data_IF_102966431946
#
_entry.id   IF_102966431946
#
_cell.length_a   1.000
_cell.length_b   1.000
_cell.length_c   1.000
_cell.angle_alpha   90.00
_cell.angle_beta   90.00
_cell.angle_gamma   90.00
#
_symmetry.space_group_name_H-M   'P 1'
#
loop_
_entity.id
_entity.type
_entity.pdbx_description
1 polymer ?
#
# COMPACT_ATOMS: atom_id res chain seq x y z
N UNK A 1 19.31 -4.47 -29.43
CA UNK A 1 19.29 -4.01 -28.07
C UNK A 1 20.52 -3.23 -27.74
N UNK A 2 20.79 -1.67 -27.64
CA UNK A 2 21.97 -1.34 -27.23
C UNK A 2 22.24 -1.36 -25.88
N UNK A 3 22.80 -2.15 -25.06
CA UNK A 3 23.52 -2.32 -23.76
C UNK A 3 23.35 -1.19 -23.05
N UNK A 4 22.53 -0.84 -21.94
CA UNK A 4 22.04 0.21 -21.02
C UNK A 4 23.75 0.09 -20.36
N UNK A 5 24.49 0.97 -19.95
CA UNK A 5 25.47 0.56 -19.12
C UNK A 5 25.28 0.32 -17.46
N UNK A 6 25.63 -0.80 -16.87
CA UNK A 6 25.52 -1.56 -15.95
C UNK A 6 25.84 0.06 -14.31
N UNK A 7 25.38 1.08 -14.53
CA UNK A 7 25.78 1.57 -13.70
C UNK A 7 24.66 3.36 -13.93
N UNK A 8 24.05 3.21 -14.32
CA UNK A 8 22.77 4.13 -14.09
C UNK A 8 22.27 3.96 -12.49
N UNK A 9 21.91 5.16 -11.78
CA UNK A 9 21.92 4.76 -10.49
C UNK A 9 20.55 4.61 -10.13
N UNK A 10 19.91 3.37 -9.63
CA UNK A 10 18.42 3.03 -9.08
C UNK A 10 17.62 4.04 -8.96
N UNK A 11 16.42 3.99 -9.24
CA UNK A 11 15.21 5.05 -8.80
C UNK A 11 15.12 3.89 -7.19
N UNK A 12 15.16 5.15 -5.31
CA UNK A 12 15.09 4.77 -4.87
C UNK A 12 13.86 5.13 -4.33
N UNK A 13 12.59 4.19 -3.99
CA UNK A 13 11.41 4.35 -3.79
C UNK A 13 10.79 3.40 -2.44
N UNK A 14 10.69 4.53 -1.57
CA UNK A 14 9.29 3.78 -0.34
C UNK A 14 7.93 2.93 -0.89
N UNK A 15 8.06 2.01 -0.43
CA UNK A 15 6.27 1.60 -0.89
C UNK A 15 5.47 2.03 0.58
N UNK A 16 4.49 2.58 0.43
CA UNK A 16 3.63 2.54 1.40
C UNK A 16 2.31 1.87 1.23
N UNK A 17 1.63 0.76 1.78
CA UNK A 17 0.54 0.10 1.25
C UNK A 17 1.07 -1.65 0.72
N UNK A 18 0.76 -2.41 -0.06
CA UNK A 18 0.52 -3.66 0.16
C UNK A 18 0.79 -4.25 -0.89
N UNK A 19 0.92 -5.41 -1.10
CA UNK A 19 1.71 -6.23 -2.15
C UNK A 19 1.60 -5.80 -3.48
N UNK A 20 0.33 -4.91 -3.82
CA UNK A 20 0.19 -4.19 -4.79
C UNK A 20 1.03 -3.23 -5.43
N UNK A 21 1.51 -2.14 -4.72
CA UNK A 21 2.76 -1.17 -5.00
C UNK A 21 4.28 -2.23 -4.41
N UNK A 22 4.38 -3.44 -3.93
CA UNK A 22 5.32 -4.22 -3.91
C UNK A 22 5.99 -4.93 -5.01
N UNK A 23 5.10 -5.61 -5.38
CA UNK A 23 4.78 -6.37 -6.47
C UNK A 23 5.23 -5.89 -7.78
N UNK A 24 4.69 -4.55 -7.67
CA UNK A 24 5.08 -3.60 -9.19
C UNK A 24 6.84 -3.22 -8.79
N UNK A 25 7.39 -3.75 -8.23
CA UNK A 25 8.58 -3.17 -7.62
C UNK A 25 9.28 -4.40 -7.57
N UNK A 26 9.25 -6.30 -7.19
CA UNK A 26 9.93 -6.68 -7.19
C UNK A 26 9.97 -7.26 -9.04
N UNK A 27 8.69 -6.79 -9.85
CA UNK A 27 8.96 -7.58 -11.64
C UNK A 27 9.56 -6.53 -12.21
N UNK A 28 9.43 -5.12 -11.92
CA UNK A 28 10.97 -4.04 -12.23
C UNK A 28 12.10 -4.75 -12.59
N UNK A 29 12.39 -5.62 -11.62
CA UNK A 29 14.24 -5.92 -11.32
C UNK A 29 14.95 -4.38 -10.68
N UNK A 30 15.59 -5.56 -9.76
CA UNK A 30 16.74 -4.60 -8.95
C UNK A 30 17.61 -3.90 -9.42
N UNK A 31 17.86 -4.48 -11.18
CA UNK A 31 18.42 -3.29 -11.74
C UNK A 31 17.93 -1.85 -12.14
N UNK A 32 16.66 -1.40 -12.22
CA UNK A 32 16.51 -0.33 -11.88
C UNK A 32 15.55 0.57 -10.82
N UNK A 33 15.07 -0.09 -9.77
CA UNK A 33 14.77 0.11 -8.37
C UNK A 33 15.08 -0.85 -7.46
N UNK A 34 15.38 0.12 -6.25
CA UNK A 34 15.39 -0.01 -4.87
C UNK A 34 14.91 0.27 -4.16
N UNK A 35 14.12 -0.68 -3.43
CA UNK A 35 13.36 -0.70 -2.29
C UNK A 35 14.20 -0.14 -0.97
N UNK A 36 14.11 1.15 -0.64
CA UNK A 36 14.59 1.59 0.52
C UNK A 36 13.64 1.74 1.49
N UNK A 37 12.41 1.76 1.48
CA UNK A 37 11.64 1.04 2.82
C UNK A 37 10.37 0.88 2.07
N UNK A 38 9.68 -0.29 2.97
CA UNK A 38 8.42 -1.11 2.59
C UNK A 38 7.77 -0.95 4.22
N UNK A 39 6.82 0.05 3.84
CA UNK A 39 5.30 0.18 5.04
C UNK A 39 4.32 -0.57 4.79
N UNK A 40 3.97 -1.45 5.43
CA UNK A 40 3.02 -2.53 4.78
C UNK A 40 1.80 -2.98 6.13
N UNK A 41 1.11 -3.23 5.90
CA UNK A 41 -0.42 -3.48 6.87
C UNK A 41 -0.69 -2.58 7.61
N UNK A 42 -0.39 -1.33 7.29
CA UNK A 42 -0.78 0.05 7.89
C UNK A 42 -1.92 0.61 7.14
N UNK A 43 -2.97 0.70 8.09
CA UNK A 43 -4.20 1.63 7.43
C UNK A 43 -3.89 3.10 7.83
N UNK A 44 -3.88 4.04 7.03
CA UNK A 44 -3.66 5.47 7.42
C UNK A 44 -4.79 6.02 8.92
N UNK A 45 -5.15 5.03 9.30
CA UNK A 45 -6.27 5.59 10.48
C UNK A 45 -5.56 5.18 11.43
N UNK A 46 -4.51 3.69 11.49
CA UNK A 46 -3.45 3.16 12.63
C UNK A 46 -2.36 4.23 13.00
N UNK A 47 -1.96 5.38 12.10
CA UNK A 47 -0.97 6.24 12.27
C UNK A 47 -1.02 7.22 13.23
N UNK A 48 -0.03 7.25 13.87
CA UNK A 48 -0.19 8.18 15.44
C UNK A 48 -1.14 7.67 16.13
N UNK A 49 -1.39 6.50 16.16
CA UNK A 49 -1.69 5.60 17.38
C UNK A 49 -1.07 4.51 17.94
N UNK A 50 -0.10 5.06 19.19
CA UNK A 50 0.81 3.65 19.61
C UNK A 50 -0.52 2.70 20.47
N UNK A 51 -0.63 1.27 20.07
CA UNK A 51 -1.67 0.26 20.57
C UNK A 51 -0.38 -0.59 20.84
N UNK A 52 1.16 -0.05 21.34
CA UNK A 52 1.76 -1.39 21.14
C UNK A 52 1.76 -1.97 22.89
N UNK A 53 0.83 -1.07 23.76
CA UNK A 53 0.53 -1.85 25.04
C UNK A 53 -0.61 -3.14 24.99
N UNK A 54 -0.65 -2.87 23.91
CA UNK A 54 -2.22 -4.26 23.34
C UNK A 54 -1.34 -4.87 22.43
N UNK A 55 -0.23 -5.05 22.01
CA UNK A 55 0.62 -5.94 21.21
C UNK A 55 1.15 -7.58 21.97
N UNK A 56 0.39 -8.57 21.72
CA UNK A 56 0.36 -9.61 22.48
C UNK A 56 2.01 -9.71 22.45
N UNK A 57 2.33 -10.03 23.84
CA UNK A 57 4.00 -10.61 23.70
C UNK A 57 3.92 -12.04 23.35
N UNK A 58 3.47 -12.57 23.43
CA UNK A 58 3.64 -14.21 23.45
C UNK A 58 3.13 -14.64 21.52
N UNK A 59 2.85 -13.46 21.15
CA UNK A 59 2.38 -13.90 19.37
C UNK A 59 3.23 -14.28 18.81
N UNK A 60 3.05 -15.74 18.59
CA UNK A 60 3.57 -16.58 17.22
C UNK A 60 3.39 -16.34 16.17
N UNK A 61 4.71 -15.72 15.70
CA UNK A 61 4.59 -15.19 14.07
C UNK A 61 6.23 -15.27 13.69
N UNK A 62 6.36 -16.71 12.55
CA UNK A 62 7.07 -17.49 12.52
C UNK A 62 8.10 -16.29 11.34
N UNK A 63 7.01 -15.59 10.67
CA UNK A 63 8.12 -14.54 9.54
C UNK A 63 7.86 -13.72 10.23
N UNK A 64 9.69 -13.04 9.88
CA UNK A 64 10.20 -12.11 10.81
C UNK A 64 9.42 -10.68 9.84
N UNK A 65 9.18 -11.08 8.84
CA UNK A 65 8.28 -9.66 8.22
C UNK A 65 7.18 -9.15 8.59
N UNK A 66 6.23 -10.04 8.84
CA UNK A 66 4.73 -10.41 9.65
C UNK A 66 5.16 -9.89 11.12
N UNK A 67 5.78 -10.30 11.54
CA UNK A 67 6.20 -9.57 13.01
C UNK A 67 6.47 -8.25 13.04
N UNK A 68 7.35 -7.83 11.93
CA UNK A 68 7.56 -6.27 11.74
C UNK A 68 6.62 -5.41 11.62
N UNK A 69 6.05 -5.81 10.42
CA UNK A 69 4.92 -5.29 10.07
C UNK A 69 3.61 -4.88 11.17
N UNK A 70 3.05 -5.89 11.63
CA UNK A 70 1.85 -6.22 13.02
C UNK A 70 2.59 -5.09 13.97
N UNK A 71 3.77 -5.37 14.36
CA UNK A 71 4.52 -4.55 15.50
C UNK A 71 4.55 -3.18 15.05
N UNK A 72 5.07 -2.60 13.94
CA UNK A 72 4.70 -1.19 13.42
C UNK A 72 3.46 -0.61 13.34
N UNK A 73 2.48 -1.66 12.79
CA UNK A 73 0.97 -0.84 12.74
C UNK A 73 0.27 -1.03 14.20
N UNK A 74 1.07 -1.56 15.46
CA UNK A 74 0.33 -1.25 16.66
C UNK A 74 1.29 -0.17 17.03
N UNK A 75 2.73 -0.05 16.50
CA UNK A 75 3.32 0.96 17.53
C UNK A 75 2.39 2.29 16.58
N UNK A 76 1.98 2.34 15.55
CA UNK A 76 1.60 3.38 15.04
C UNK A 76 2.58 4.20 13.82
N UNK A 77 3.99 3.62 13.40
CA UNK A 77 5.04 3.91 12.97
C UNK A 77 5.05 4.67 11.49
N UNK A 78 4.14 4.77 11.02
CA UNK A 78 3.97 5.58 9.37
C UNK A 78 4.58 6.37 9.72
N UNK A 79 4.68 7.78 10.58
CA UNK A 79 5.11 8.69 10.01
C UNK A 79 7.08 8.56 10.58
N UNK A 80 7.57 7.98 11.46
CA UNK A 80 8.91 7.91 12.27
C UNK A 80 9.49 6.99 10.54
N UNK A 81 8.55 5.87 10.09
CA UNK A 81 9.45 5.29 8.97
C UNK A 81 9.45 6.28 7.37
N UNK A 82 8.39 7.12 6.99
CA UNK A 82 8.37 8.01 6.02
C UNK A 82 9.28 9.31 6.51
N UNK A 83 9.82 9.47 7.66
CA UNK A 83 11.00 10.36 8.12
C UNK A 83 11.89 9.94 7.49
N UNK A 84 12.29 8.68 8.14
CA UNK A 84 13.91 7.51 8.28
C UNK A 84 14.26 7.51 7.06
N UNK A 85 12.91 7.48 5.91
CA UNK A 85 13.49 7.22 4.75
C UNK A 85 13.23 8.62 3.82
N UNK A 86 12.90 9.11 4.17
CA UNK A 86 12.59 10.87 3.52
C UNK A 86 13.89 11.10 2.52
N UNK A 87 14.89 11.23 2.81
CA UNK A 87 16.04 11.76 2.20
C UNK A 87 16.74 10.82 1.11
N UNK A 88 16.20 9.49 1.36
CA UNK A 88 16.68 8.66 0.38
C UNK A 88 15.78 7.99 -0.68
N UNK A 89 14.10 8.83 -0.83
CA UNK A 89 13.37 8.15 -1.16
C UNK A 89 13.11 9.27 -2.96
N UNK A 90 13.56 8.36 -4.15
CA UNK A 90 13.17 9.29 -5.04
C UNK A 90 11.68 9.11 -5.69
N UNK A 91 11.05 8.13 -4.71
CA UNK A 91 9.46 7.78 -5.28
C UNK A 91 8.51 7.70 -4.24
N UNK A 92 7.71 7.75 -3.87
CA UNK A 92 6.72 7.00 -2.49
C UNK A 92 5.53 6.33 -3.31
N UNK A 93 5.40 5.30 -3.80
CA UNK A 93 4.46 4.32 -3.89
C UNK A 93 2.90 4.51 -3.16
N UNK A 94 2.44 4.59 -2.77
CA UNK A 94 0.89 4.50 -2.03
C UNK A 94 0.02 3.40 -3.07
N UNK A 95 -0.39 2.68 -2.62
CA UNK A 95 -1.89 1.73 -2.94
C UNK A 95 -2.63 1.78 -1.13
N UNK A 96 -3.93 1.62 -1.78
CA UNK A 96 -5.01 1.34 -0.47
C UNK A 96 -5.15 0.19 -0.34
N UNK A 97 -4.86 -1.12 -0.77
CA UNK A 97 -5.62 -2.17 -0.71
C UNK A 97 -5.16 -2.86 0.91
N UNK A 98 -4.04 -1.95 1.81
CA UNK A 98 -4.14 -2.59 3.14
C UNK A 98 -5.00 -2.00 3.90
N UNK A 99 -5.91 -0.82 3.10
CA UNK A 99 -6.95 -0.54 3.80
C UNK A 99 -8.49 -1.23 3.79
N UNK A 100 -8.21 -2.15 3.09
CA UNK A 100 -9.68 -3.07 2.49
C UNK A 100 -10.29 -3.88 3.40
N UNK A 101 -9.91 -3.84 4.55
CA UNK A 101 -10.30 -4.58 5.85
C UNK A 101 -11.01 -3.83 7.14
N UNK A 102 -10.88 -2.42 7.36
CA UNK A 102 -11.02 -1.75 7.78
C UNK A 102 -9.79 -1.96 8.95
N UNK A 103 -10.63 -1.20 10.20
CA UNK A 103 -9.59 -0.76 11.39
C UNK A 103 -10.32 -1.42 12.31
N UNK A 104 -9.73 -1.60 13.77
CA UNK A 104 -10.29 -2.06 15.27
C UNK A 104 -9.69 -0.52 15.60
N UNK A 105 -11.04 -0.29 16.50
CA UNK A 105 -10.47 0.88 16.89
C UNK A 105 -10.96 0.32 18.69
N UNK A 106 -9.69 0.45 19.45
CA UNK A 106 -9.96 0.70 21.29
C UNK A 106 -11.00 1.24 21.83
N UNK A 107 -11.15 1.29 23.44
CA UNK A 107 -11.62 2.02 24.13
C UNK A 107 -10.97 3.09 24.32
N UNK A 108 -10.17 3.15 24.25
CA UNK A 108 -9.11 4.39 24.85
C UNK A 108 -8.77 5.22 23.63
N UNK A 109 -9.52 4.63 22.03
CA UNK A 109 -9.20 5.33 21.19
C UNK A 109 -8.01 5.08 20.08
N UNK A 110 -7.34 4.29 20.44
CA UNK A 110 -5.62 3.72 19.58
C UNK A 110 -6.68 2.89 18.65
N UNK A 111 -6.48 2.81 17.60
CA UNK A 111 -6.18 2.21 15.96
C UNK A 111 -5.34 1.38 15.58
N UNK A 112 -5.66 -0.50 15.39
CA UNK A 112 -4.85 -1.33 14.59
C UNK A 112 -5.44 -1.27 13.06
N UNK A 113 -4.55 -1.38 11.69
CA UNK A 113 -5.29 -2.18 11.03
C UNK A 113 -6.05 -3.42 11.27
N UNK A 114 -7.21 -4.05 10.94
CA UNK A 114 -7.42 -5.17 10.05
C UNK A 114 -6.78 -5.47 9.14
N UNK A 115 -5.64 -6.19 9.13
CA UNK A 115 -4.54 -6.80 8.48
C UNK A 115 -4.85 -8.36 8.69
N UNK A 116 -4.22 -8.73 7.22
CA UNK A 116 -4.39 -10.36 7.08
C UNK A 116 -3.37 -11.23 7.89
N UNK A 117 -2.50 -10.47 8.47
CA UNK A 117 -1.51 -11.12 9.56
C UNK A 117 -2.12 -11.24 10.64
N UNK A 118 -2.92 -9.92 11.06
CA UNK A 118 -3.67 -10.09 12.57
C UNK A 118 -4.94 -10.66 12.42
N UNK A 119 -5.63 -10.83 11.54
CA UNK A 119 -6.67 -12.26 11.34
C UNK A 119 -6.29 -13.55 11.55
N UNK A 120 -5.14 -13.99 11.16
CA UNK A 120 -4.36 -15.28 11.11
C UNK A 120 -3.55 -15.59 12.38
N UNK A 121 -3.13 -14.50 13.16
CA UNK A 121 -2.80 -14.62 14.00
C UNK A 121 -3.24 -14.78 15.97
N UNK A 122 -3.97 -15.88 16.06
CA UNK A 122 -4.72 -16.28 17.20
C UNK A 122 -4.61 -15.32 17.84
N UNK A 123 -3.59 -15.02 18.58
CA UNK A 123 -3.09 -14.32 19.94
C UNK A 123 -2.96 -12.72 19.54
N UNK A 124 -2.94 -12.05 18.13
CA UNK A 124 -3.37 -10.88 17.20
C UNK A 124 -4.67 -10.66 17.61
N UNK A 125 -5.49 -11.60 16.97
CA UNK A 125 -6.73 -11.26 17.11
C UNK A 125 -7.50 -11.37 18.31
N UNK A 126 -7.47 -12.19 19.03
CA UNK A 126 -7.88 -12.08 20.61
C UNK A 126 -7.54 -10.62 21.22
N UNK A 127 -6.39 -10.16 21.29
CA UNK A 127 -6.27 -9.14 21.11
C UNK A 127 -6.61 -7.82 21.30
N UNK A 128 -7.70 -7.76 19.90
CA UNK A 128 -8.55 -6.93 18.98
C UNK A 128 -10.17 -7.53 19.59
N UNK A 129 -10.11 -8.33 20.19
CA UNK A 129 -11.96 -9.17 20.56
C UNK A 129 -12.58 -8.04 21.22
N UNK A 130 -12.14 -7.26 21.52
CA UNK A 130 -12.91 -6.64 22.13
C UNK A 130 -13.42 -5.06 21.46
N UNK A 131 -12.53 -4.70 20.74
CA UNK A 131 -12.32 -3.73 19.70
C UNK A 131 -13.24 -3.51 18.54
N UNK A 132 -13.76 -2.26 18.52
CA UNK A 132 -14.51 -1.93 17.70
C UNK A 132 -14.04 -2.29 16.36
N UNK A 133 -14.32 -3.00 15.09
CA UNK A 133 -14.43 -2.77 14.27
C UNK A 133 -15.18 -1.44 13.63
N UNK A 134 -14.43 -1.12 12.73
CA UNK A 134 -14.90 -0.12 11.19
C UNK A 134 -14.18 -0.46 10.46
N UNK A 135 -15.46 -1.55 9.20
CA UNK A 135 -15.55 -1.61 8.59
C UNK A 135 -14.84 -0.63 7.16
N UNK A 136 -14.15 -1.17 6.39
CA UNK A 136 -13.95 -0.29 5.16
C UNK A 136 -14.85 0.27 4.04
N UNK A 137 -14.81 1.19 3.65
CA UNK A 137 -16.12 1.73 2.93
C UNK A 137 -17.35 2.25 3.09
N UNK A 138 -17.40 1.77 4.83
CA UNK A 138 -18.57 2.77 5.33
C UNK A 138 -18.65 4.43 5.50
N UNK A 139 -19.80 4.57 5.89
CA UNK A 139 -19.43 6.38 5.68
C UNK A 139 -18.53 7.15 6.94
N UNK A 140 -18.75 5.88 8.02
CA UNK A 140 -17.85 5.93 9.23
C UNK A 140 -16.38 5.96 9.04
N UNK A 141 -15.98 5.10 8.56
CA UNK A 141 -14.37 4.92 8.36
C UNK A 141 -14.19 6.25 7.15
N UNK A 142 -15.03 6.96 6.32
CA UNK A 142 -14.52 7.23 5.19
C UNK A 142 -14.36 9.07 6.44
N UNK A 143 -15.59 9.59 7.04
CA UNK A 143 -15.50 10.27 8.22
C UNK A 143 -13.97 10.51 8.96
N UNK A 144 -13.75 9.39 9.20
CA UNK A 144 -12.36 9.33 9.83
C UNK A 144 -10.99 9.02 8.83
N UNK A 145 -11.22 8.78 7.88
CA UNK A 145 -9.61 8.58 7.29
C UNK A 145 -10.19 10.03 6.08
N UNK A 146 -10.82 10.65 6.06
CA UNK A 146 -10.08 11.60 4.77
C UNK A 146 -9.48 12.53 5.42
N UNK A 147 -9.95 13.36 6.71
CA UNK A 147 -8.92 14.26 7.85
C UNK A 147 -7.11 13.46 7.66
N UNK A 148 -7.67 12.46 8.17
CA UNK A 148 -6.07 11.74 8.27
C UNK A 148 -5.30 11.96 6.42
N UNK A 149 -5.95 11.62 5.37
CA UNK A 149 -5.59 12.24 4.69
C UNK A 149 -4.70 13.38 4.11
N UNK A 150 -5.68 14.47 4.71
CA UNK A 150 -5.38 15.72 4.76
C UNK A 150 -4.13 16.03 5.47
N UNK A 151 -4.12 15.28 6.85
CA UNK A 151 -2.81 15.49 7.40
C UNK A 151 -1.81 14.95 7.25
N UNK A 152 -1.65 13.41 6.16
CA UNK A 152 -0.82 13.12 5.57
C UNK A 152 0.02 13.86 4.28
N UNK A 153 -1.22 14.48 3.59
CA UNK A 153 -0.10 15.53 2.60
C UNK A 153 0.24 16.51 2.91
N UNK A 154 -0.40 17.11 4.49
CA UNK A 154 0.33 18.07 4.97
C UNK A 154 2.26 17.92 5.36
N UNK A 155 2.19 16.47 6.11
CA UNK A 155 3.30 15.47 6.30
C UNK A 155 3.68 15.41 5.11
N UNK A 156 3.52 15.05 4.25
CA UNK A 156 4.47 14.29 2.89
C UNK A 156 5.18 15.89 2.22
N UNK A 157 4.58 17.13 2.63
CA UNK A 157 4.68 18.24 1.97
C UNK A 157 6.03 18.74 3.03
N UNK A 158 5.79 18.49 4.22
CA UNK A 158 6.63 18.92 5.14
C UNK A 158 8.41 18.06 5.00
N UNK A 159 8.18 17.26 4.49
CA UNK A 159 9.45 15.84 4.52
C UNK A 159 9.64 16.29 2.66
N UNK A 160 9.00 16.85 1.45
CA UNK A 160 9.80 17.07 0.23
C UNK A 160 9.30 15.78 -0.30
N UNK A 161 8.38 15.12 0.30
CA UNK A 161 7.87 13.48 -0.40
C UNK A 161 6.52 13.95 -0.87
N UNK A 162 5.72 15.12 -1.48
CA UNK A 162 4.63 15.35 -1.95
C UNK A 162 4.93 15.20 -3.06
N UNK A 163 5.42 15.96 -3.56
CA UNK A 163 5.66 15.89 -5.26
C UNK A 163 6.28 14.46 -5.46
N UNK A 164 7.24 13.55 -4.60
CA UNK A 164 7.30 12.19 -5.09
C UNK A 164 6.43 11.45 -4.73
N UNK A 165 5.07 11.64 -4.31
CA UNK A 165 4.34 11.07 -3.95
C UNK A 165 3.37 10.33 -5.13
N UNK A 166 3.30 8.87 -5.39
CA UNK A 166 2.68 8.68 -6.86
C UNK A 166 1.27 7.45 -5.78
N UNK A 167 0.14 7.88 -6.07
CA UNK A 167 -0.75 6.83 -5.69
C UNK A 167 -1.70 5.93 -7.09
N UNK A 168 -1.32 4.93 -6.50
CA UNK A 168 -1.68 3.43 -7.50
C UNK A 168 -2.88 3.22 -7.37
N UNK A 169 -3.93 3.61 -8.20
CA UNK A 169 -4.90 3.00 -8.46
C UNK A 169 -5.41 2.09 -9.19
N UNK A 170 -5.23 0.54 -8.90
CA UNK A 170 -5.52 -0.22 -9.72
C UNK A 170 -6.43 -1.03 -9.27
N UNK A 171 -7.59 -1.19 -9.97
CA UNK A 171 -8.47 -1.85 -9.55
C UNK A 171 -8.73 -3.09 -9.12
N UNK A 172 -8.80 -3.97 -8.27
CA UNK A 172 -9.58 -5.16 -8.05
C UNK A 172 -9.62 -5.94 -9.33
N UNK A 173 -8.67 -6.43 -9.63
CA UNK A 173 -9.21 -7.32 -11.33
C UNK A 173 -10.65 -8.20 -11.24
N UNK A 174 -11.59 -8.18 -12.06
CA UNK A 174 -13.22 -8.81 -12.05
C UNK A 174 -13.08 -9.93 -12.86
N UNK A 175 -11.75 -10.16 -13.70
CA UNK A 175 -11.29 -11.65 -14.32
C UNK A 175 -9.94 -12.25 -14.03
N UNK A 176 -9.94 -13.55 -14.38
CA UNK A 176 -9.02 -14.05 -14.53
C UNK A 176 -8.23 -13.75 -15.70
N UNK A 177 -6.72 -14.34 -15.57
CA UNK A 177 -6.80 -14.34 -17.61
C UNK A 177 -7.25 -15.35 -17.93
N UNK A 178 -7.87 -16.20 -17.53
CA UNK A 178 -8.29 -17.13 -18.20
C UNK A 178 -10.00 -16.94 -18.13
N UNK A 179 -10.30 -15.70 -17.72
CA UNK A 179 -11.45 -15.24 -18.18
C UNK A 179 -12.75 -15.44 -17.13
N UNK A 180 -12.27 -16.42 -15.70
CA UNK A 180 -13.04 -16.74 -14.99
C UNK A 180 -12.91 -15.68 -13.96
N UNK A 181 -14.23 -15.69 -12.95
CA UNK A 181 -14.16 -14.61 -12.10
C UNK A 181 -13.46 -15.08 -10.72
N UNK A 182 -12.62 -13.65 -10.68
CA UNK A 182 -11.51 -13.62 -9.34
C UNK A 182 -12.49 -14.20 -7.87
N UNK A 183 -11.73 -15.02 -6.91
CA UNK A 183 -12.56 -15.03 -5.79
C UNK A 183 -12.92 -13.42 -4.59
N UNK A 184 -13.86 -13.85 -3.56
CA UNK A 184 -13.94 -12.49 -3.38
C UNK A 184 -12.52 -12.64 -1.97
N UNK A 185 -12.52 -11.59 -1.74
CA UNK A 185 -11.79 -11.51 -0.26
C UNK A 185 -12.12 -10.84 1.30
N UNK A 186 -12.16 -12.29 1.64
CA UNK A 186 -13.06 -12.19 3.05
C UNK A 186 -14.40 -11.12 2.80
N UNK A 187 -15.00 -11.95 1.77
CA UNK A 187 -16.54 -12.04 1.43
C UNK A 187 -16.33 -10.77 0.61
N UNK A 188 -16.10 -10.07 0.23
CA UNK A 188 -16.01 -8.54 -0.78
C UNK A 188 -16.06 -8.93 -1.92
N UNK A 189 -16.62 -8.68 -3.21
CA UNK A 189 -16.27 -9.29 -4.40
C UNK A 189 -15.08 -7.87 -5.13
N UNK A 190 -14.87 -7.96 -6.21
CA UNK A 190 -13.94 -7.15 -6.65
C UNK A 190 -14.83 -6.03 -7.19
N UNK A 191 -16.33 -5.77 -7.81
CA UNK A 191 -17.00 -4.99 -7.85
C UNK A 191 -17.33 -3.96 -6.36
N UNK A 192 -17.48 -4.79 -5.57
CA UNK A 192 -17.87 -4.23 -4.00
C UNK A 192 -16.68 -2.91 -3.89
N UNK A 193 -15.67 -4.05 -4.07
CA UNK A 193 -14.23 -3.24 -4.00
C UNK A 193 -14.34 -2.33 -4.11
N UNK A 194 -13.93 -2.17 -5.46
CA UNK A 194 -13.54 -1.14 -6.60
C UNK A 194 -14.99 0.00 -6.68
N UNK A 195 -15.99 -0.12 -6.28
CA UNK A 195 -16.93 0.89 -5.90
C UNK A 195 -16.53 1.58 -4.04
N UNK A 196 -16.43 0.76 -3.24
CA UNK A 196 -15.88 1.15 -2.31
C UNK A 196 -14.81 2.02 -2.08
N UNK A 197 -13.55 2.17 -3.23
CA UNK A 197 -12.51 2.45 -2.86
C UNK A 197 -12.36 4.35 -3.92
N UNK A 198 -13.70 4.21 -4.52
CA UNK A 198 -13.98 5.43 -5.49
C UNK A 198 -13.78 6.43 -5.14
N UNK A 199 -14.96 6.92 -3.93
CA UNK A 199 -14.99 8.23 -3.52
C UNK A 199 -13.00 8.47 -2.50
N UNK A 200 -12.34 7.30 -2.02
CA UNK A 200 -11.03 7.52 -1.47
C UNK A 200 -10.26 8.11 -2.27
N UNK A 201 -10.00 7.37 -3.52
CA UNK A 201 -9.22 8.00 -4.53
C UNK A 201 -9.78 9.73 -5.11
N UNK A 202 -10.83 9.81 -5.23
CA UNK A 202 -11.73 11.20 -5.64
C UNK A 202 -11.14 11.86 -4.24
N UNK A 203 -11.19 11.66 -3.57
CA UNK A 203 -10.71 12.28 -1.91
C UNK A 203 -9.31 13.02 -2.26
N UNK A 204 -8.40 12.05 -3.05
CA UNK A 204 -7.11 12.14 -2.99
C UNK A 204 -6.57 13.27 -4.18
N UNK A 205 -7.20 12.72 -5.07
CA UNK A 205 -6.91 13.65 -6.32
C UNK A 205 -7.79 15.00 -6.12
N UNK A 206 -8.44 15.20 -4.77
CA UNK A 206 -9.06 16.28 -4.77
C UNK A 206 -8.37 17.41 -3.40
N UNK A 207 -7.09 16.73 -2.94
CA UNK A 207 -5.56 17.10 -2.16
C UNK A 207 -4.75 17.30 -2.79
N UNK A 208 -4.87 17.26 -4.33
CA UNK A 208 -3.49 17.56 -5.30
C UNK A 208 -2.88 16.11 -5.43
N UNK A 209 -3.33 14.41 -4.85
CA UNK A 209 -2.19 13.66 -5.38
C UNK A 209 -1.85 13.04 -6.43
N UNK A 210 -0.67 13.00 -7.21
CA UNK A 210 -1.01 12.09 -8.35
C UNK A 210 -0.95 10.81 -8.22
N UNK A 211 -2.30 10.43 -8.93
CA UNK A 211 -3.02 9.26 -9.24
C UNK A 211 -2.85 8.51 -10.79
N UNK A 212 -1.72 7.31 -10.32
CA UNK A 212 -1.48 6.16 -11.50
C UNK A 212 -2.72 5.57 -11.65
N UNK A 213 -3.93 5.60 -12.56
CA UNK A 213 -5.60 4.56 -12.78
C UNK A 213 -5.06 3.68 -14.02
N UNK A 214 -5.11 2.64 -13.65
CA UNK A 214 -5.18 1.51 -14.70
C UNK A 214 -7.14 0.81 -14.90
N UNK A 215 -7.11 1.43 -16.29
CA UNK A 215 -8.83 0.85 -16.96
C UNK A 215 -9.35 -0.56 -16.14
N UNK A 216 -10.39 -1.33 -15.86
CA UNK A 216 -10.71 -2.00 -14.69
C UNK A 216 -10.41 -3.51 -16.48
N UNK A 217 -10.94 -3.02 -17.69
CA UNK A 217 -10.88 -4.08 -18.73
C UNK A 217 -9.47 -4.09 -18.91
N UNK A 218 -7.92 -3.38 -18.59
CA UNK A 218 -6.86 -4.00 -18.76
C UNK A 218 -6.10 -4.57 -17.61
N UNK A 219 -6.99 -4.83 -16.58
CA UNK A 219 -6.13 -5.62 -15.08
C UNK A 219 -6.82 -6.89 -15.17
N UNK A 220 -6.26 -7.85 -14.94
CA UNK A 220 -6.30 -9.43 -14.73
C UNK A 220 -5.59 -10.09 -13.99
N UNK A 221 -6.27 -10.85 -13.00
CA UNK A 221 -5.90 -11.38 -11.94
C UNK A 221 -4.90 -13.27 -12.48
N UNK A 222 -3.57 -13.39 -11.92
CA UNK A 222 -3.21 -14.28 -12.25
C UNK A 222 -3.17 -15.25 -11.52
N UNK A 223 -4.17 -16.61 -11.67
CA UNK A 223 -4.22 -18.04 -11.29
C UNK A 223 -2.80 -18.56 -10.33
N UNK A 224 -2.19 -18.40 -10.70
CA UNK A 224 -0.42 -19.26 -10.53
C UNK A 224 0.13 -18.05 -10.30
N UNK A 225 -0.25 -17.13 -9.76
CA UNK A 225 0.21 -15.90 -8.97
C UNK A 225 1.03 -16.61 -7.60
N UNK A 226 2.16 -15.74 -6.94
CA UNK A 226 3.29 -16.50 -5.93
C UNK A 226 2.45 -16.44 -5.17
N UNK A 227 1.74 -15.93 -4.61
CA UNK A 227 0.88 -15.54 -3.28
C UNK A 227 -0.40 -15.89 -3.24
N UNK A 228 -0.81 -17.24 -4.10
CA UNK A 228 -2.19 -17.42 -4.77
C UNK A 228 -3.12 -16.89 -5.85
N UNK A 229 -4.35 -17.32 -5.76
CA UNK A 229 -5.31 -16.52 -6.75
C UNK A 229 -5.79 -15.52 -6.01
N UNK A 230 -6.05 -14.00 -6.04
CA UNK A 230 -6.58 -12.93 -5.34
C UNK A 230 -7.07 -12.15 -6.46
N UNK A 231 -8.11 -11.06 -6.25
CA UNK A 231 -8.24 -10.03 -7.04
C UNK A 231 -7.89 -8.89 -7.21
N UNK A 232 -6.19 -8.55 -6.41
CA UNK A 232 -5.19 -7.92 -6.19
C UNK A 232 -3.89 -8.72 -6.64
N UNK A 233 -3.97 -9.67 -7.35
CA UNK A 233 -2.68 -10.69 -7.40
C UNK A 233 -3.12 -10.42 -9.59
N UNK A 234 -1.86 -9.63 -9.81
CA UNK A 234 -2.40 -9.19 -11.17
C UNK A 234 -1.77 -10.31 -12.43
N UNK A 235 -1.76 -10.24 -13.66
CA UNK A 235 -0.56 -10.71 -14.33
C UNK A 235 0.34 -9.84 -14.41
N UNK A 236 1.53 -10.24 -14.88
CA UNK A 236 2.59 -9.52 -15.25
C UNK A 236 2.47 -8.51 -15.88
N UNK A 237 1.61 -8.73 -17.20
CA UNK A 237 1.50 -7.39 -17.87
C UNK A 237 1.09 -6.01 -17.28
N UNK A 238 0.02 -6.41 -16.46
CA UNK A 238 -0.48 -5.47 -15.44
C UNK A 238 0.57 -4.74 -14.88
N UNK A 239 1.46 -5.39 -14.34
CA UNK A 239 2.69 -5.12 -13.36
C UNK A 239 3.70 -4.48 -14.12
N UNK A 240 3.90 -4.71 -15.33
CA UNK A 240 4.89 -4.13 -16.20
C UNK A 240 4.40 -2.74 -16.96
N UNK A 241 2.88 -2.72 -17.36
CA UNK A 241 2.39 -1.55 -17.43
C UNK A 241 2.78 -0.59 -16.42
N UNK A 242 2.15 -0.51 -15.16
CA UNK A 242 2.42 0.36 -13.97
C UNK A 242 3.75 0.71 -13.86
N UNK A 243 5.24 -0.09 -13.94
CA UNK A 243 6.20 0.35 -14.02
C UNK A 243 6.53 1.10 -15.77
N UNK A 244 5.95 0.83 -16.84
CA UNK A 244 6.21 1.43 -17.78
C UNK A 244 5.64 3.07 -17.68
N UNK A 245 4.44 3.16 -16.80
CA UNK A 245 4.22 4.40 -16.28
C UNK A 245 4.72 5.28 -15.25
N UNK A 246 5.36 4.19 -14.00
CA UNK A 246 5.99 5.05 -13.25
C UNK A 246 7.77 5.94 -13.82
N UNK A 247 8.20 4.94 -14.36
CA UNK A 247 9.52 5.16 -15.52
C UNK A 247 9.23 6.65 -16.40
N UNK A 248 7.95 6.78 -16.97
CA UNK A 248 7.92 7.93 -17.99
C UNK A 248 7.38 9.16 -17.36
N UNK A 249 6.96 8.67 -15.91
CA UNK A 249 6.61 9.75 -15.09
C UNK A 249 7.98 10.18 -14.22
N UNK A 250 8.66 9.99 -13.93
CA UNK A 250 9.55 9.92 -13.19
C UNK A 250 11.10 11.45 -14.01
N UNK A 251 11.51 12.67 -13.67
CA UNK A 251 11.51 13.24 -14.14
C UNK A 251 12.70 12.90 -14.46
N UNK A 252 13.68 13.37 -16.11
CA UNK A 252 14.77 12.74 -16.62
C UNK A 252 16.04 13.41 -15.84
N UNK A 253 16.67 12.52 -15.11
CA UNK A 253 17.97 12.83 -14.27
C UNK A 253 18.52 13.92 -14.99
N UNK A 254 18.55 15.02 -14.89
CA UNK A 254 19.37 16.39 -15.92
C UNK A 254 20.71 15.94 -15.12
N UNK A 255 21.86 14.68 -16.28
CA UNK A 255 22.94 14.31 -16.19
C UNK A 255 23.66 15.70 -16.06
N UNK A 256 23.99 16.04 -15.02
CA UNK A 256 24.69 17.34 -15.22
C UNK A 256 26.94 16.80 -15.59
N UNK A 257 27.05 16.78 -16.61
CA UNK A 257 28.21 16.58 -17.59
C UNK A 257 28.20 18.17 -18.06
N UNK A 258 28.86 18.85 -16.80
CA UNK A 258 29.10 19.75 -17.26
C UNK A 258 31.07 20.13 -17.24
N UNK A 259 31.23 20.74 -18.65
CA UNK A 259 32.56 20.29 -18.73
C UNK A 259 33.79 21.07 -18.30
#
# INVERSE_FOLDING_TARGET
MPDQPADAPQVRVTVYGSCVARDTMDLAGSERFEVVCYIARQSLLSADHDASAMFPADVRIDSHFQRRMMTGDFAGDLDERLVGAAGETDVLLWDLADERHGVHVFDDGAVVTRSIDLVRAPEALTAVEDARHVPFGTDEHFELWAPRAEQLRGRLVELELFDKALVLQVPWALVTVDGKHTPQSMGTTAMEANEAYRRYYEHLRGLGFRVLELQPLGVLADPEHRWGLAPFHYTQDVYEEIVGRILADLPAKVTGEEA
#
